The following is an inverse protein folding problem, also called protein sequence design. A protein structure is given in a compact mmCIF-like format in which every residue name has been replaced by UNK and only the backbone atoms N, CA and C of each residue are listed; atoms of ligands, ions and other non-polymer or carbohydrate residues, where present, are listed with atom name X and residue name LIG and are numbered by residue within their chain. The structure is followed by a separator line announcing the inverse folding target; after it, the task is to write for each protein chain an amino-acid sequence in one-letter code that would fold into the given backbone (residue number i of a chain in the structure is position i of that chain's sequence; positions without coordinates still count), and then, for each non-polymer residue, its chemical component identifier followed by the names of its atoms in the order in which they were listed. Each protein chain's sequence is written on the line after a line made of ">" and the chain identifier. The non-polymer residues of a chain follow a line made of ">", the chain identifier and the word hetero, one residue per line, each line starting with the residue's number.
data_IF_675085685410
#
_entry.id   IF_675085685410
#
_cell.length_a   1.000
_cell.length_b   1.000
_cell.length_c   1.000
_cell.angle_alpha   90.00
_cell.angle_beta   90.00
_cell.angle_gamma   90.00
#
_symmetry.space_group_name_H-M   'P 1'
#
loop_
_entity.id
_entity.type
_entity.pdbx_description
1 polymer ?
#
# COMPACT_ATOMS: atom_id res chain seq x y z
N UNK A 1 -5.20 -17.42 -11.01
CA UNK A 1 -4.10 -17.61 -10.92
C UNK A 1 -3.70 -19.11 -10.98
N UNK A 2 -2.63 -19.33 -11.06
CA UNK A 2 -1.91 -20.90 -11.48
C UNK A 2 -0.38 -20.55 -10.69
N UNK A 3 -0.71 -21.73 -9.53
CA UNK A 3 0.47 -21.86 -8.69
C UNK A 3 1.71 -22.88 -9.09
N UNK A 4 2.74 -21.95 -9.51
CA UNK A 4 3.91 -22.83 -10.39
C UNK A 4 4.84 -23.01 -9.05
N UNK A 5 5.74 -24.21 -9.90
CA UNK A 5 6.98 -24.85 -8.82
C UNK A 5 7.46 -23.57 -8.55
N UNK A 6 7.98 -22.17 -8.84
CA UNK A 6 8.81 -21.28 -8.45
C UNK A 6 7.66 -20.07 -7.92
N UNK A 7 6.34 -20.21 -7.57
CA UNK A 7 5.72 -19.33 -6.90
C UNK A 7 6.22 -20.39 -5.55
N UNK A 8 5.93 -21.74 -5.43
CA UNK A 8 5.69 -22.33 -4.06
C UNK A 8 7.16 -22.86 -3.52
N UNK A 9 8.30 -22.45 -4.63
CA UNK A 9 10.07 -22.47 -3.81
C UNK A 9 10.13 -21.33 -3.23
N UNK A 10 9.28 -20.00 -3.82
CA UNK A 10 9.62 -18.45 -3.28
C UNK A 10 8.67 -18.80 -1.86
N UNK A 11 7.71 -19.24 -1.92
CA UNK A 11 6.77 -18.87 -0.18
C UNK A 11 7.95 -19.89 0.47
N UNK A 12 8.77 -21.33 0.25
CA UNK A 12 9.14 -22.03 1.03
C UNK A 12 10.58 -21.16 1.61
N UNK A 13 10.72 -20.08 0.55
CA UNK A 13 12.21 -19.24 1.40
C UNK A 13 11.30 -18.56 1.85
N UNK A 14 10.46 -17.60 1.82
CA UNK A 14 10.28 -16.44 2.80
C UNK A 14 9.65 -17.27 3.78
N UNK A 15 8.82 -18.19 4.03
CA UNK A 15 8.56 -19.13 5.21
C UNK A 15 10.09 -19.28 6.28
N UNK A 16 11.23 -19.75 5.28
CA UNK A 16 11.90 -19.98 6.00
C UNK A 16 12.98 -18.92 6.87
N UNK A 17 13.29 -17.95 6.35
CA UNK A 17 13.92 -16.69 6.49
C UNK A 17 12.84 -15.77 7.26
N UNK A 18 11.72 -15.73 7.53
CA UNK A 18 10.79 -15.21 8.28
C UNK A 18 10.90 -16.12 9.38
N UNK A 19 10.25 -17.09 9.57
CA UNK A 19 10.86 -18.07 10.92
C UNK A 19 12.25 -17.84 11.35
N UNK A 20 13.21 -17.52 10.29
CA UNK A 20 14.97 -17.57 11.16
C UNK A 20 14.57 -16.14 11.52
N UNK A 21 13.98 -15.36 11.36
CA UNK A 21 13.63 -13.52 11.68
C UNK A 21 13.47 -13.89 13.29
N UNK A 22 11.91 -14.34 13.23
CA UNK A 22 11.64 -14.11 14.20
C UNK A 22 12.29 -15.08 15.26
N UNK A 23 12.53 -16.55 15.40
CA UNK A 23 13.70 -16.59 16.12
C UNK A 23 14.93 -16.33 16.88
N UNK A 24 15.12 -15.03 16.13
CA UNK A 24 16.16 -14.20 16.92
C UNK A 24 15.90 -12.98 17.92
N UNK A 25 16.56 -12.82 18.50
CA UNK A 25 17.03 -12.11 20.17
C UNK A 25 17.21 -10.69 19.41
N UNK A 26 16.44 -9.99 19.07
CA UNK A 26 16.96 -8.57 18.97
C UNK A 26 16.82 -7.50 19.70
N UNK A 27 17.31 -7.18 20.72
CA UNK A 27 17.32 -5.75 21.35
C UNK A 27 16.31 -4.90 20.96
N UNK A 28 15.12 -4.96 21.87
CA UNK A 28 13.95 -3.71 22.27
C UNK A 28 14.23 -2.71 21.25
N UNK A 29 15.51 -1.97 21.88
CA UNK A 29 15.73 -0.37 21.67
C UNK A 29 16.06 -0.43 19.80
N UNK A 30 16.70 -1.51 19.58
CA UNK A 30 17.24 -2.06 17.76
C UNK A 30 16.11 -2.16 17.34
N UNK A 31 15.15 -2.70 17.72
CA UNK A 31 13.75 -2.96 17.18
C UNK A 31 13.04 -2.28 16.55
N UNK A 32 13.14 -0.72 17.74
CA UNK A 32 12.28 0.42 18.03
C UNK A 32 12.67 1.33 16.88
N UNK A 33 14.11 0.98 16.88
CA UNK A 33 14.84 2.25 15.55
C UNK A 33 14.69 1.81 14.61
N UNK A 34 15.01 0.36 14.09
CA UNK A 34 14.58 -0.18 12.63
C UNK A 34 13.57 0.22 11.92
N UNK A 35 12.31 -0.19 13.30
CA UNK A 35 10.92 -0.12 13.10
C UNK A 35 10.38 1.25 12.17
N UNK A 36 10.85 1.97 13.24
CA UNK A 36 10.91 3.82 13.12
C UNK A 36 11.17 4.21 11.70
N UNK A 37 12.77 3.58 11.42
CA UNK A 37 13.13 4.05 10.16
C UNK A 37 12.61 2.93 8.89
N UNK A 38 12.02 2.22 9.07
CA UNK A 38 11.36 1.51 7.90
C UNK A 38 9.98 1.86 7.78
N UNK A 39 9.23 2.47 8.91
CA UNK A 39 7.90 3.74 8.45
C UNK A 39 8.49 4.77 7.82
N UNK A 40 9.18 5.40 7.97
CA UNK A 40 10.14 6.91 7.26
C UNK A 40 10.30 5.90 5.96
N UNK A 41 11.00 4.92 5.62
CA UNK A 41 11.54 4.91 4.26
C UNK A 41 10.44 4.15 3.85
N UNK A 42 9.36 3.53 4.38
CA UNK A 42 7.81 3.31 3.68
C UNK A 42 6.90 3.98 3.25
N UNK A 43 7.40 5.21 3.75
CA UNK A 43 6.23 6.72 3.36
C UNK A 43 7.01 7.57 2.41
N UNK A 44 8.17 7.21 2.41
CA UNK A 44 9.11 7.51 1.29
C UNK A 44 8.85 7.33 0.15
N UNK A 45 9.50 5.72 -0.38
CA UNK A 45 9.30 5.45 -1.27
C UNK A 45 7.92 4.84 -1.51
N UNK A 46 6.86 4.57 -1.39
CA UNK A 46 5.11 4.77 -1.53
C UNK A 46 5.00 5.94 -2.10
N UNK A 47 5.51 7.22 -1.77
CA UNK A 47 5.26 8.13 -2.38
C UNK A 47 6.02 8.65 -3.49
N UNK A 48 7.17 8.42 -3.85
CA UNK A 48 8.22 8.47 -4.18
C UNK A 48 7.52 7.82 -6.21
N UNK A 49 6.94 6.58 -6.04
CA UNK A 49 6.31 5.96 -6.46
C UNK A 49 5.38 6.53 -7.17
N UNK A 50 4.49 7.07 -6.80
CA UNK A 50 3.40 7.98 -6.91
C UNK A 50 3.93 9.38 -8.08
N UNK A 51 5.22 9.61 -7.89
CA UNK A 51 6.17 10.87 -8.18
C UNK A 51 5.98 12.13 -7.05
N UNK A 52 5.98 11.75 -6.01
CA UNK A 52 6.09 13.08 -4.96
C UNK A 52 7.57 13.40 -5.00
N UNK A 53 7.80 14.91 -5.06
CA UNK A 53 9.27 15.52 -5.20
C UNK A 53 10.16 15.36 -4.20
N UNK A 54 9.49 15.14 -2.91
CA UNK A 54 10.78 15.29 -1.84
C UNK A 54 11.58 14.02 -1.80
N UNK A 55 12.56 14.44 -1.41
CA UNK A 55 14.07 13.03 -1.22
C UNK A 55 13.67 12.69 0.56
N UNK A 56 14.95 11.21 0.30
CA UNK A 56 14.43 10.65 1.63
C UNK A 56 14.74 11.62 2.55
N UNK A 57 16.05 12.93 2.61
CA UNK A 57 16.20 13.23 3.81
C UNK A 57 15.48 14.42 4.07
N UNK A 58 14.47 14.85 3.13
CA UNK A 58 13.22 16.06 3.79
C UNK A 58 12.11 15.41 3.73
N UNK A 59 11.97 14.11 3.53
CA UNK A 59 10.81 12.99 4.26
C UNK A 59 11.29 12.67 5.69
N UNK A 60 12.46 12.14 6.17
CA UNK A 60 13.27 11.77 7.25
C UNK A 60 13.48 13.51 8.12
N UNK A 61 13.74 14.25 7.57
CA UNK A 61 13.12 15.53 8.60
C UNK A 61 12.02 15.90 8.86
N UNK A 62 10.89 15.94 8.08
CA UNK A 62 9.75 16.50 8.23
C UNK A 62 9.04 14.78 9.59
N UNK A 63 9.37 14.02 9.43
CA UNK A 63 9.05 12.72 10.01
C UNK A 63 9.55 13.06 11.34
N UNK A 64 10.60 12.69 11.39
CA UNK A 64 11.20 13.08 12.65
C UNK A 64 10.95 14.51 13.66
N UNK A 65 10.89 15.26 13.08
CA UNK A 65 10.93 16.83 14.11
C UNK A 65 9.50 16.95 14.26
N UNK A 66 8.55 15.70 13.62
CA UNK A 66 6.87 16.02 13.78
C UNK A 66 6.53 17.39 13.53
N UNK A 67 7.16 17.76 12.40
CA UNK A 67 7.01 19.14 11.58
C UNK A 67 5.01 19.21 10.85
N UNK A 68 4.60 20.35 10.93
CA UNK A 68 3.58 20.55 10.19
C UNK A 68 4.12 20.65 8.87
N UNK A 69 3.00 19.76 7.86
CA UNK A 69 3.73 19.72 6.65
C UNK A 69 2.78 21.47 5.92
N UNK A 70 3.52 22.13 5.33
CA UNK A 70 3.57 23.21 4.53
C UNK A 70 3.13 23.34 3.34
N UNK A 71 2.73 22.24 2.91
CA UNK A 71 2.40 21.99 1.34
C UNK A 71 1.48 20.78 1.24
N UNK A 72 1.46 20.23 0.25
CA UNK A 72 0.29 19.31 -0.41
C UNK A 72 1.45 18.15 -0.85
N UNK A 73 2.77 17.82 -0.88
CA UNK A 73 3.67 17.29 -0.91
C UNK A 73 4.16 16.55 0.48
N UNK A 74 4.26 17.02 1.08
CA UNK A 74 4.35 17.15 2.63
C UNK A 74 3.21 16.43 3.35
N UNK A 75 2.07 16.63 3.07
CA UNK A 75 1.20 16.66 3.76
C UNK A 75 0.76 14.75 3.42
N UNK A 76 0.83 14.71 1.66
CA UNK A 76 1.02 12.99 1.25
C UNK A 76 1.90 12.42 2.08
N UNK A 77 2.98 12.54 2.79
CA UNK A 77 3.94 11.87 3.05
C UNK A 77 3.36 11.60 5.14
N UNK A 78 2.85 13.23 5.34
CA UNK A 78 2.78 12.74 6.82
C UNK A 78 1.61 11.65 7.03
N UNK A 79 0.51 11.31 6.24
CA UNK A 79 -0.42 11.10 5.61
C UNK A 79 -0.33 9.41 5.83
N UNK A 80 0.55 9.36 4.97
CA UNK A 80 1.00 7.76 4.46
C UNK A 80 1.21 7.34 5.91
N UNK A 81 2.67 7.78 6.69
CA UNK A 81 3.03 7.61 7.58
C UNK A 81 2.29 7.37 8.60
N UNK A 82 1.18 8.28 9.00
CA UNK A 82 0.54 8.27 10.32
C UNK A 82 -0.49 7.07 10.39
N UNK A 83 -0.84 6.56 8.85
CA UNK A 83 -1.92 5.40 8.38
C UNK A 83 -0.79 4.35 8.93
N UNK A 84 0.42 3.65 8.61
CA UNK A 84 1.40 3.00 9.04
C UNK A 84 1.85 3.02 10.17
N UNK A 85 2.16 4.15 10.95
CA UNK A 85 1.88 4.31 12.47
C UNK A 85 1.20 3.53 12.90
N UNK A 86 -0.50 3.60 12.83
CA UNK A 86 -1.36 3.33 13.58
C UNK A 86 -1.62 2.17 13.09
N UNK A 87 -1.08 1.48 12.14
CA UNK A 87 -1.88 0.40 11.70
C UNK A 87 -2.07 -0.96 12.82
N UNK A 88 -1.34 -1.10 13.81
CA UNK A 88 -2.04 -2.25 14.57
C UNK A 88 -3.78 -1.77 15.32
N UNK A 89 -3.54 -0.32 15.06
CA UNK A 89 -5.66 -0.21 15.56
C UNK A 89 -6.33 -0.84 14.50
N UNK A 90 -5.69 -0.92 13.20
CA UNK A 90 -6.60 -1.45 11.90
C UNK A 90 -6.58 -2.60 11.61
N UNK A 91 -5.68 -4.04 12.44
CA UNK A 91 -5.40 -4.96 12.81
C UNK A 91 -7.14 -5.87 12.95
N UNK A 92 -7.06 -5.50 14.25
CA UNK A 92 -8.53 -5.85 14.81
C UNK A 92 -9.86 -5.46 14.37
N UNK A 93 -10.02 -5.21 12.91
CA UNK A 93 -10.99 -4.06 12.49
C UNK A 93 -11.07 -5.15 11.09
N UNK A 94 -12.39 -5.55 10.98
CA UNK A 94 -13.01 -6.23 9.95
C UNK A 94 -12.85 -5.49 8.84
N UNK A 95 -12.21 -6.48 7.82
CA UNK A 95 -11.52 -6.27 6.32
C UNK A 95 -13.07 -5.97 5.26
N UNK A 96 -13.55 -5.12 5.60
CA UNK A 96 -14.94 -4.81 5.32
C UNK A 96 -14.50 -2.99 3.88
N UNK A 97 -15.61 -3.09 3.18
CA UNK A 97 -15.67 -1.38 2.33
C UNK A 97 -15.73 -0.08 2.79
N UNK A 98 -16.00 -0.19 4.15
CA UNK A 98 -15.57 1.04 5.20
C UNK A 98 -14.59 0.71 5.38
N UNK A 99 -13.60 -0.27 6.47
CA UNK A 99 -12.24 -0.06 6.34
C UNK A 99 -11.28 0.76 5.03
N UNK A 100 -11.45 0.26 3.60
CA UNK A 100 -11.19 0.56 2.69
C UNK A 100 -11.19 2.40 2.63
N UNK A 101 -12.46 2.60 2.69
CA UNK A 101 -12.65 3.81 2.33
C UNK A 101 -12.53 4.97 3.36
N UNK A 102 -12.43 4.36 4.94
CA UNK A 102 -11.71 4.83 6.02
C UNK A 102 -10.21 5.03 5.50
N UNK A 103 -9.82 4.60 5.13
CA UNK A 103 -7.60 4.37 4.98
C UNK A 103 -7.67 4.96 3.62
N UNK A 104 -8.58 5.45 2.86
CA UNK A 104 -8.29 6.09 1.29
C UNK A 104 -8.74 8.03 2.11
N UNK A 105 -9.79 7.89 2.87
CA UNK A 105 -10.14 8.62 3.09
C UNK A 105 -8.80 9.59 3.94
N UNK A 106 -8.77 8.78 4.92
CA UNK A 106 -6.98 9.83 5.54
C UNK A 106 -5.72 9.58 4.96
N UNK A 107 -5.59 9.16 4.22
CA UNK A 107 -4.91 9.32 3.02
C UNK A 107 -4.95 10.23 2.53
N UNK A 108 -6.30 10.77 1.63
CA UNK A 108 -6.32 12.10 1.10
C UNK A 108 -6.80 13.29 1.92
N UNK A 109 -6.83 13.24 3.07
CA UNK A 109 -6.81 14.54 3.70
C UNK A 109 -6.22 15.34 4.04
N UNK A 110 -7.21 16.64 3.80
CA UNK A 110 -6.03 18.00 3.24
C UNK A 110 -5.50 18.02 1.66
N UNK A 111 -5.33 16.77 1.14
CA UNK A 111 -4.52 16.78 -0.01
C UNK A 111 -5.71 16.94 -1.03
N UNK A 112 -6.94 16.48 -1.08
CA UNK A 112 -7.62 16.11 -1.93
C UNK A 112 -9.12 15.96 -1.69
N UNK A 113 -10.01 16.87 -0.64
CA UNK A 113 -11.33 16.57 -0.04
C UNK A 113 -12.29 16.07 -0.80
N UNK A 114 -12.54 16.44 -1.83
CA UNK A 114 -13.45 16.37 -3.10
C UNK A 114 -13.42 14.63 -3.33
N UNK A 115 -12.36 14.13 -2.99
CA UNK A 115 -12.43 12.74 -3.41
C UNK A 115 -11.80 11.61 -2.32
N UNK A 116 -11.85 12.14 -1.00
CA UNK A 116 -11.38 11.58 -0.02
C UNK A 116 -12.49 10.54 0.22
N UNK A 117 -12.43 9.13 0.45
CA UNK A 117 -13.29 8.41 1.09
C UNK A 117 -14.03 7.73 -0.07
N UNK A 118 -13.74 8.13 -1.38
CA UNK A 118 -15.36 8.45 -2.46
C UNK A 118 -14.31 7.66 -3.68
N UNK A 119 -15.70 6.52 -3.95
CA UNK A 119 -15.25 5.57 -4.83
C UNK A 119 -15.59 6.38 -6.38
N UNK A 120 -15.02 6.37 -7.24
CA UNK A 120 -15.02 7.26 -8.58
C UNK A 120 -16.51 6.18 -9.45
N UNK A 121 -16.82 7.53 -9.96
CA UNK A 121 -17.77 7.28 -10.73
C UNK A 121 -17.29 7.65 -12.28
N UNK A 122 -16.48 7.86 -12.62
CA UNK A 122 -15.96 7.92 -14.03
C UNK A 122 -15.00 7.23 -14.42
N UNK A 123 -14.66 7.33 -16.05
CA UNK A 123 -13.89 6.44 -16.10
C UNK A 123 -12.17 6.62 -15.61
N UNK A 124 -11.22 6.56 -15.90
CA UNK A 124 -10.02 7.21 -15.28
C UNK A 124 -9.21 5.89 -16.24
N UNK A 125 -7.77 6.70 -16.75
CA UNK A 125 -6.84 5.82 -17.00
C UNK A 125 -5.57 5.69 -16.34
N UNK A 126 -4.62 4.65 -16.12
CA UNK A 126 -3.47 5.15 -15.53
C UNK A 126 -2.67 4.85 -16.60
N UNK A 127 -1.36 6.03 -16.31
CA UNK A 127 -0.31 5.38 -17.66
C UNK A 127 0.50 7.04 -16.70
N UNK A 128 1.47 7.30 -18.23
CA UNK A 128 2.60 8.21 -18.02
C UNK A 128 2.10 8.59 -19.10
N UNK A 129 1.98 10.15 -18.75
CA UNK A 129 2.27 11.57 -19.79
C UNK A 129 3.90 11.75 -20.17
N UNK A 130 4.21 11.36 -21.40
CA UNK A 130 5.30 11.91 -21.61
C UNK A 130 5.83 13.59 -22.29
N UNK A 131 6.75 14.26 -22.16
CA UNK A 131 7.05 15.63 -22.40
C UNK A 131 6.43 16.18 -23.41
N UNK A 132 6.21 15.39 -24.35
CA UNK A 132 5.61 15.68 -25.89
C UNK A 132 4.12 16.18 -25.55
N UNK A 133 3.61 15.72 -24.36
CA UNK A 133 2.37 15.62 -24.33
C UNK A 133 1.56 14.27 -24.92
N UNK A 134 2.01 13.15 -24.83
CA UNK A 134 1.97 11.71 -25.48
C UNK A 134 1.16 11.22 -23.95
N UNK A 135 0.06 10.66 -24.18
CA UNK A 135 -0.42 9.41 -23.10
C UNK A 135 -0.08 7.95 -23.17
N UNK A 136 0.93 7.50 -22.54
CA UNK A 136 1.23 5.90 -22.78
C UNK A 136 -0.13 5.81 -21.46
N UNK A 137 -0.73 4.97 -22.12
CA UNK A 137 -1.77 3.86 -21.10
C UNK A 137 -1.25 2.85 -20.49
N UNK A 138 -0.88 2.50 -19.70
CA UNK A 138 -0.47 1.32 -19.00
C UNK A 138 -1.49 0.47 -18.57
N UNK A 139 -2.48 0.68 -18.28
CA UNK A 139 -4.20 0.23 -17.21
C UNK A 139 -5.28 0.90 -17.95
N UNK A 140 -6.34 -0.10 -18.29
CA UNK A 140 -7.30 0.78 -18.57
C UNK A 140 -8.68 -0.11 -17.33
N UNK A 141 -8.94 0.87 -16.23
CA UNK A 141 -9.71 -0.09 -15.83
C UNK A 141 -10.71 -0.44 -15.86
N UNK A 142 -11.70 -1.61 -15.62
CA UNK A 142 -12.63 -1.97 -16.53
C UNK A 142 -14.22 -1.80 -16.23
N UNK A 143 -14.15 -1.18 -14.87
CA UNK A 143 -15.38 -0.70 -14.72
C UNK A 143 -15.43 1.46 -14.48
N UNK A 144 -16.24 1.55 -14.99
CA UNK A 144 -16.45 3.03 -15.14
C UNK A 144 -17.84 3.34 -14.04
N UNK A 145 -18.57 2.65 -13.51
CA UNK A 145 -19.84 3.15 -12.81
C UNK A 145 -19.39 2.58 -11.20
N UNK A 146 -20.25 3.93 -10.07
CA UNK A 146 -20.12 3.43 -9.04
C UNK A 146 -20.00 2.17 -8.04
N UNK A 147 -21.51 1.68 -8.66
CA UNK A 147 -22.03 0.53 -8.61
C UNK A 147 -21.58 -0.70 -9.25
N UNK A 148 -20.43 -1.12 -9.95
CA UNK A 148 -19.86 -1.92 -10.55
C UNK A 148 -18.69 -1.92 -9.96
N UNK A 149 -17.91 -1.16 -9.19
CA UNK A 149 -16.60 -0.32 -8.74
C UNK A 149 -16.76 -1.20 -7.29
N UNK A 150 -18.34 -0.62 -6.58
CA UNK A 150 -18.56 -1.19 -5.69
C UNK A 150 -18.92 -3.05 -4.87
N UNK A 151 -19.62 -2.99 -6.66
CA UNK A 151 -19.67 -4.73 -6.18
C UNK A 151 -18.52 -5.49 -6.28
N UNK A 152 -17.27 -5.08 -7.22
CA UNK A 152 -16.12 -5.93 -7.62
C UNK A 152 -15.20 -5.67 -6.14
N UNK A 153 -15.19 -4.45 -6.09
CA UNK A 153 -14.18 -4.48 -4.36
C UNK A 153 -15.21 -5.08 -3.35
N UNK A 154 -16.70 -5.48 -3.52
CA UNK A 154 -17.40 -6.57 -2.57
C UNK A 154 -16.70 -7.85 -2.22
N UNK A 155 -17.08 -8.71 -4.08
CA UNK A 155 -16.27 -9.87 -4.30
C UNK A 155 -14.91 -10.12 -3.91
N UNK A 156 -13.95 -9.01 -3.91
CA UNK A 156 -12.88 -9.07 -3.95
C UNK A 156 -12.88 -9.24 -2.27
N UNK A 157 -13.51 -8.11 -1.59
CA UNK A 157 -13.24 -8.17 0.02
C UNK A 157 -13.86 -9.69 0.54
N UNK A 158 -15.01 -10.27 0.27
CA UNK A 158 -15.34 -11.64 0.51
C UNK A 158 -14.37 -12.69 -0.25
N UNK A 159 -14.04 -12.90 -1.02
CA UNK A 159 -12.95 -13.49 -1.55
C UNK A 159 -11.93 -13.46 -0.31
N UNK A 160 -11.08 -12.23 0.01
CA UNK A 160 -10.27 -11.89 0.55
C UNK A 160 -10.71 -13.11 2.41
N UNK A 161 -11.74 -12.31 2.60
CA UNK A 161 -12.22 -13.11 4.18
C UNK A 161 -12.47 -14.52 4.08
N UNK A 162 -12.73 -14.70 2.81
CA UNK A 162 -13.02 -16.50 2.73
C UNK A 162 -11.73 -17.47 2.59
N UNK A 163 -11.35 -17.43 1.53
CA UNK A 163 -10.10 -17.72 0.61
C UNK A 163 -9.19 -18.68 1.91
N UNK A 164 -8.95 -19.46 1.31
CA UNK A 164 -7.82 -20.86 1.90
C UNK A 164 -6.38 -20.38 1.73
N UNK A 165 -6.16 -19.80 0.61
CA UNK A 165 -4.64 -19.23 0.22
C UNK A 165 -4.09 -18.76 1.68
N UNK A 166 -2.51 -19.32 1.19
CA UNK A 166 -1.53 -19.09 1.82
C UNK A 166 -1.43 -17.47 2.23
N UNK A 167 -1.37 -16.66 3.30
CA UNK A 167 -1.58 -15.39 3.41
C UNK A 167 -0.46 -14.47 2.54
N UNK A 168 0.69 -15.19 1.65
CA UNK A 168 1.49 -13.96 1.09
C UNK A 168 0.59 -13.93 -0.26
N UNK A 169 -0.37 -15.34 -0.48
CA UNK A 169 -0.71 -15.42 -1.64
C UNK A 169 -1.58 -14.40 -1.36
N UNK A 170 -2.94 -14.55 -0.62
CA UNK A 170 -3.22 -13.74 -0.43
C UNK A 170 -3.69 -11.80 -0.75
N UNK A 171 -2.47 -11.61 -0.17
CA UNK A 171 -2.12 -10.21 0.00
C UNK A 171 -0.98 -9.93 -1.68
N UNK A 172 -0.81 -10.72 -2.13
CA UNK A 172 -0.56 -10.77 -3.57
C UNK A 172 -1.53 -10.34 -4.77
N UNK A 173 -2.67 -11.60 -4.36
CA UNK A 173 -3.70 -11.44 -5.44
C UNK A 173 -5.03 -10.42 -5.34
N UNK A 174 -5.00 -10.02 -3.51
CA UNK A 174 -5.35 -8.92 -3.32
C UNK A 174 -5.05 -7.46 -4.13
N UNK A 175 -3.76 -7.59 -3.95
CA UNK A 175 -2.93 -6.38 -4.49
C UNK A 175 -3.25 -5.85 -5.97
N UNK A 176 -3.03 -7.40 -6.12
CA UNK A 176 -3.11 -7.04 -8.41
C UNK A 176 -4.70 -7.12 -8.64
N UNK A 177 -5.61 -7.39 -8.06
CA UNK A 177 -7.09 -7.47 -7.99
C UNK A 177 -7.66 -5.90 -7.56
N UNK A 178 -6.70 -5.46 -6.39
CA UNK A 178 -7.51 -3.79 -6.06
C UNK A 178 -6.71 -2.62 -7.27
N UNK A 179 -5.32 -2.87 -7.64
CA UNK A 179 -4.77 -2.39 -8.64
C UNK A 179 -5.60 -2.35 -10.10
N UNK A 180 -6.32 -3.14 -10.37
CA UNK A 180 -6.46 -4.03 -11.69
C UNK A 180 -8.47 -2.78 -11.39
N UNK A 181 -8.93 -2.86 -10.49
CA UNK A 181 -10.30 -2.89 -9.90
C UNK A 181 -9.96 -1.24 -10.45
N UNK A 182 -9.33 -0.50 -9.41
CA UNK A 182 -8.68 1.04 -9.31
C UNK A 182 -9.46 1.93 -8.96
N UNK A 183 -10.18 1.76 -7.70
CA UNK A 183 -11.66 1.90 -7.28
C UNK A 183 -11.60 3.74 -6.98
N UNK A 184 -10.79 4.22 -6.83
CA UNK A 184 -10.52 5.66 -7.07
C UNK A 184 -10.15 6.37 -7.90
N UNK A 185 -10.16 7.87 -7.68
CA UNK A 185 -9.65 9.00 -8.52
C UNK A 185 -8.25 9.08 -8.72
N UNK A 186 -7.83 9.18 -7.30
CA UNK A 186 -6.30 9.35 -6.97
C UNK A 186 -6.16 8.58 -5.79
N UNK A 187 -4.95 8.11 -5.55
CA UNK A 187 -4.15 7.84 -4.27
C UNK A 187 -4.59 5.90 -4.21
N UNK A 188 -4.79 5.46 -5.74
CA UNK A 188 -5.50 4.04 -5.58
C UNK A 188 -3.74 2.99 -5.53
N UNK A 189 -2.63 3.39 -6.01
CA UNK A 189 -1.35 2.53 -5.95
C UNK A 189 -1.03 2.94 -4.05
N UNK A 190 -1.08 3.54 -3.55
CA UNK A 190 -0.76 4.23 -1.62
C UNK A 190 -1.71 3.74 -1.40
N UNK A 191 -2.90 3.42 -1.55
CA UNK A 191 -3.99 2.93 -0.75
C UNK A 191 -3.48 1.00 -0.68
N UNK A 192 -3.65 0.76 -1.95
CA UNK A 192 -3.22 -0.56 -2.12
C UNK A 192 -2.01 -1.17 -1.28
N UNK A 193 -1.05 -0.20 -1.36
CA UNK A 193 0.14 -1.31 -0.59
C UNK A 193 -0.24 -1.03 1.08
N UNK A 194 -0.90 0.48 1.55
CA UNK A 194 -1.49 0.24 2.64
C UNK A 194 -2.38 -0.41 3.27
N UNK A 195 -3.18 -1.37 2.26
CA UNK A 195 -3.99 -2.40 2.64
C UNK A 195 -3.29 -3.72 2.62
N UNK A 196 -2.44 -3.88 1.21
CA UNK A 196 -1.28 -5.16 1.61
C UNK A 196 -0.61 -5.31 2.75
N UNK A 197 0.03 -4.22 3.14
CA UNK A 197 0.82 -4.14 4.50
C UNK A 197 -0.41 -4.73 5.53
N UNK A 198 -1.55 -4.06 5.83
CA UNK A 198 -2.34 -4.35 6.62
C UNK A 198 -2.66 -6.02 6.69
N UNK A 199 -3.33 -6.49 5.51
CA UNK A 199 -3.20 -7.46 5.19
C UNK A 199 -2.22 -9.00 5.75
N UNK A 200 -1.33 -8.28 5.46
CA UNK A 200 0.27 -9.21 6.00
C UNK A 200 0.05 -9.44 7.57
N UNK A 201 -0.15 -8.09 8.31
CA UNK A 201 0.06 -7.98 9.59
C UNK A 201 -1.09 -8.21 10.12
N UNK A 202 -2.00 -8.77 9.94
CA UNK A 202 -3.37 -9.63 10.51
C UNK A 202 -2.81 -11.18 10.47
N UNK A 203 -2.39 -11.47 9.49
CA UNK A 203 -1.32 -12.89 9.38
C UNK A 203 -0.06 -12.71 10.52
N UNK A 204 0.01 -11.67 10.86
CA UNK A 204 1.20 -11.78 12.00
C UNK A 204 2.48 -11.64 11.24
N UNK A 205 2.89 -11.32 9.68
CA UNK A 205 3.61 -10.66 9.55
C UNK A 205 4.00 -9.31 9.39
N UNK A 206 4.87 -9.46 10.56
CA UNK A 206 5.57 -7.65 10.96
C UNK A 206 6.38 -7.38 9.83
N UNK A 207 5.74 -6.74 8.54
CA UNK A 207 6.44 -6.32 7.36
C UNK A 207 7.19 -5.15 7.49
N UNK A 208 6.53 -4.37 8.18
CA UNK A 208 6.91 -2.71 8.85
C UNK A 208 8.55 -2.70 9.95
N UNK A 209 8.17 -3.87 10.55
CA UNK A 209 9.15 -4.15 11.93
C UNK A 209 10.45 -4.72 11.30
N UNK A 210 10.55 -5.67 10.39
CA UNK A 210 11.66 -6.09 9.93
C UNK A 210 12.15 -5.66 8.47
N UNK A 211 11.16 -5.22 7.44
CA UNK A 211 11.70 -4.88 5.89
C UNK A 211 11.13 -4.07 5.67
N UNK A 212 10.88 -3.32 4.29
CA UNK A 212 10.48 -2.28 3.79
C UNK A 212 9.61 -2.98 2.88
N UNK A 213 8.63 -3.14 2.44
CA UNK A 213 7.88 -3.66 0.81
C UNK A 213 7.85 -2.72 0.06
N UNK A 214 7.56 -1.33 0.29
CA UNK A 214 7.40 -0.31 -0.79
C UNK A 214 8.68 0.16 -1.07
N UNK A 215 9.94 -0.01 -0.21
CA UNK A 215 11.17 0.45 -0.98
C UNK A 215 11.62 -0.69 -1.95
N UNK A 216 11.06 -2.08 -2.03
CA UNK A 216 11.58 -2.89 -3.14
C UNK A 216 10.60 -2.55 -4.35
N UNK A 217 9.31 -2.32 -4.05
CA UNK A 217 8.53 -1.99 -5.09
C UNK A 217 8.98 -0.02 -5.96
N UNK A 218 9.89 0.29 -5.11
CA UNK A 218 10.30 1.89 -5.83
C UNK A 218 11.50 1.78 -6.77
N UNK A 219 12.57 0.29 -6.31
CA UNK A 219 13.71 -0.30 -6.41
C UNK A 219 13.29 -0.87 -8.43
N UNK A 220 12.27 -1.15 -8.35
CA UNK A 220 12.50 -1.93 -9.64
C UNK A 220 10.44 -1.34 -9.91
N UNK A 221 10.36 -0.34 -10.34
CA UNK A 221 8.86 0.50 -10.46
C UNK A 221 8.47 -0.06 -11.97
N UNK A 222 9.88 -0.43 -13.08
CA UNK A 222 8.95 -0.94 -14.48
C UNK A 222 8.41 -2.45 -14.37
N UNK A 223 9.16 -3.41 -13.14
CA UNK A 223 8.57 -4.81 -12.73
C UNK A 223 7.37 -4.32 -12.08
N UNK A 224 7.19 -3.59 -11.11
CA UNK A 224 6.23 -3.38 -10.16
C UNK A 224 4.67 -2.55 -10.88
N UNK A 225 4.78 -1.72 -12.30
CA UNK A 225 3.80 -0.86 -12.67
C UNK A 225 2.73 -1.42 -14.26
#
# INVERSE_FOLDING_TARGET
>A
YLLTNKILTNLREIERFYGNLEARQIPKSLLLNLERNNLIQSSYASNSIEGNPLSQAEVTNLLLNDRIPANRDEKEIVNYFTILKNMDELINKDFNLDLILSIHQNLMNGVNEKIQGQIRNTQVVVGMKLPNGELIIKHNPPFHKKTEISNALQKLIDWLNFAQEQPILKAGIFHHEFVYIHPFVDGNGRTCRLLTALILLKYQYQINKYFVLDDYYDIDRQLYS
#
